data_IF_885891755920
#
_entry.id   IF_885891755920
#
_cell.length_a   1.000
_cell.length_b   1.000
_cell.length_c   1.000
_cell.angle_alpha   90.00
_cell.angle_beta   90.00
_cell.angle_gamma   90.00
#
_symmetry.space_group_name_H-M   'P 1'
#
loop_
_entity.id
_entity.type
_entity.pdbx_description
1 polymer ?
#
# COMPACT_ATOMS: atom_id res chain seq x y z
N UNK A 1 18.15 -2.39 -14.23
CA UNK A 1 17.48 -2.12 -13.33
C UNK A 1 15.91 -1.71 -14.47
N UNK A 2 14.62 -2.01 -13.66
CA UNK A 2 13.73 -1.83 -14.22
C UNK A 2 13.78 -0.33 -15.32
N UNK A 3 12.44 -0.19 -15.94
CA UNK A 3 11.98 0.26 -16.86
C UNK A 3 10.88 1.05 -17.16
N UNK A 4 10.71 1.88 -16.05
CA UNK A 4 9.10 2.60 -15.72
C UNK A 4 8.78 3.21 -16.93
N UNK A 5 9.28 4.12 -17.75
CA UNK A 5 9.04 5.08 -18.98
C UNK A 5 7.78 5.07 -20.15
N UNK A 6 6.74 5.82 -19.35
CA UNK A 6 5.65 5.50 -20.21
C UNK A 6 4.84 4.60 -19.55
N UNK A 7 4.50 4.33 -18.21
CA UNK A 7 4.06 3.59 -17.23
C UNK A 7 3.42 4.25 -16.10
N UNK A 8 2.27 4.50 -15.85
CA UNK A 8 1.68 5.19 -14.98
C UNK A 8 2.28 4.68 -13.74
N UNK A 9 2.76 5.67 -12.51
CA UNK A 9 3.16 5.03 -11.31
C UNK A 9 2.91 6.11 -10.51
N UNK A 10 2.88 5.32 -9.28
CA UNK A 10 2.66 6.52 -7.96
C UNK A 10 4.20 6.28 -7.49
N UNK A 11 4.34 7.98 -6.71
CA UNK A 11 5.95 7.62 -6.06
C UNK A 11 6.11 7.97 -4.56
N UNK A 12 6.10 7.70 -4.10
CA UNK A 12 6.83 8.58 -2.51
C UNK A 12 6.79 10.05 -2.56
N UNK A 13 5.85 10.44 -1.61
CA UNK A 13 5.62 12.40 -1.99
C UNK A 13 7.40 12.69 -1.40
N UNK A 14 7.60 12.63 -0.59
CA UNK A 14 8.70 12.31 0.67
C UNK A 14 10.34 12.51 -0.55
N UNK A 15 10.41 11.17 -1.20
CA UNK A 15 11.60 11.21 -2.13
C UNK A 15 11.86 11.02 -3.47
N UNK A 16 10.43 10.82 -4.03
CA UNK A 16 10.43 10.39 -5.54
C UNK A 16 10.81 8.51 -5.58
N UNK A 17 10.96 7.64 -4.44
CA UNK A 17 11.38 6.54 -5.24
C UNK A 17 9.89 6.53 -5.62
N UNK A 18 9.92 5.32 -6.87
CA UNK A 18 8.61 4.71 -7.30
C UNK A 18 8.06 3.52 -6.01
N UNK A 19 6.83 3.58 -5.82
CA UNK A 19 6.08 2.39 -5.21
C UNK A 19 5.06 1.54 -5.47
N UNK A 20 4.03 2.02 -6.83
CA UNK A 20 3.47 1.48 -7.15
C UNK A 20 3.26 1.98 -8.77
N UNK A 21 2.26 0.66 -9.39
CA UNK A 21 2.01 0.67 -10.83
C UNK A 21 1.02 0.79 -10.57
N UNK A 22 0.35 1.85 -11.38
CA UNK A 22 -1.67 1.81 -11.51
C UNK A 22 -2.11 1.23 -11.93
N UNK A 23 -1.59 0.29 -12.90
CA UNK A 23 -1.75 -1.59 -13.34
C UNK A 23 -2.36 -2.39 -12.16
N UNK A 24 -1.55 -1.94 -11.25
CA UNK A 24 -1.42 -2.90 -9.60
C UNK A 24 -3.02 -2.42 -9.11
N UNK A 25 -3.33 -1.31 -9.82
CA UNK A 25 -4.50 -1.03 -8.12
C UNK A 25 -5.69 -1.88 -8.16
N UNK A 26 -6.67 -1.90 -7.35
CA UNK A 26 -7.04 -2.89 -7.10
C UNK A 26 -8.83 -2.31 -6.90
N UNK A 27 -8.75 -1.20 -5.74
CA UNK A 27 -9.96 -0.48 -5.88
C UNK A 27 -9.48 0.70 -5.11
N UNK A 28 -10.19 2.40 -5.00
CA UNK A 28 -9.70 3.19 -4.76
C UNK A 28 -10.57 3.30 -3.46
N UNK A 29 -11.90 2.57 -2.97
CA UNK A 29 -12.29 2.65 -1.77
C UNK A 29 -12.01 2.38 -0.29
N UNK A 30 -10.84 3.31 0.18
CA UNK A 30 -10.54 2.80 1.46
C UNK A 30 -9.83 3.81 2.21
N UNK A 31 -10.36 3.61 3.07
CA UNK A 31 -9.79 5.30 4.40
C UNK A 31 -8.35 5.07 4.86
N UNK A 32 -7.50 5.54 5.27
CA UNK A 32 -6.82 5.54 6.32
C UNK A 32 -6.65 6.59 7.09
N UNK A 33 -5.96 6.69 8.43
CA UNK A 33 -5.86 7.95 8.95
C UNK A 33 -5.71 9.18 8.06
N UNK A 34 -4.92 9.29 7.27
CA UNK A 34 -4.50 11.28 6.33
C UNK A 34 -5.60 10.85 5.22
N UNK A 35 -6.62 10.48 5.37
CA UNK A 35 -7.63 10.29 4.44
C UNK A 35 -7.86 9.22 3.48
N UNK A 36 -8.22 9.52 2.04
CA UNK A 36 -8.41 8.06 1.77
C UNK A 36 -7.19 7.56 0.68
N UNK A 37 -7.05 6.23 0.78
CA UNK A 37 -6.20 4.90 0.61
C UNK A 37 -6.98 4.03 -0.59
N UNK A 38 -5.53 3.50 -1.44
CA UNK A 38 -5.39 2.84 -2.01
C UNK A 38 -5.30 1.29 -2.51
N UNK A 39 -6.16 0.52 -2.69
CA UNK A 39 -5.60 -0.94 -2.69
C UNK A 39 -4.62 -1.66 -3.94
N UNK A 40 -3.61 -1.90 -3.72
CA UNK A 40 -2.93 -2.61 -4.42
C UNK A 40 -2.48 -3.69 -4.49
N UNK A 41 -2.65 -4.28 -5.58
CA UNK A 41 -2.08 -5.99 -5.37
C UNK A 41 -0.36 -6.22 -5.53
N UNK A 42 0.64 -5.12 -5.29
CA UNK A 42 1.69 -5.01 -5.76
C UNK A 42 2.18 -3.89 -5.28
N UNK A 43 3.12 -3.62 -4.43
CA UNK A 43 4.40 -2.27 -4.17
C UNK A 43 5.37 -2.95 -4.69
N UNK A 44 6.44 -1.53 -4.84
CA UNK A 44 8.30 -2.05 -4.82
C UNK A 44 8.83 -0.66 -3.87
N UNK A 45 9.79 -1.39 -3.65
CA UNK A 45 11.02 -0.24 -2.80
C UNK A 45 9.73 0.44 -1.46
N UNK A 46 9.06 -1.09 -1.20
CA UNK A 46 9.09 -0.74 0.35
C UNK A 46 9.65 -2.27 0.84
N UNK A 47 10.01 -1.69 3.03
CA UNK A 47 9.80 -2.30 3.63
C UNK A 47 8.87 -2.77 4.76
N UNK A 48 8.57 -3.64 4.72
CA UNK A 48 7.54 -4.50 5.38
C UNK A 48 7.66 -4.46 7.01
N UNK A 49 7.08 -3.84 7.83
CA UNK A 49 7.45 -4.26 9.32
C UNK A 49 6.88 -5.59 9.94
N UNK A 50 6.67 -4.97 11.47
CA UNK A 50 6.55 -6.16 12.18
C UNK A 50 5.16 -6.17 11.88
N UNK A 51 4.36 -7.19 11.61
CA UNK A 51 2.77 -8.04 11.36
C UNK A 51 2.42 -7.08 12.94
N UNK A 52 0.85 -7.52 13.22
CA UNK A 52 0.36 -6.98 14.83
C UNK A 52 -1.20 -6.98 13.88
N UNK A 53 -1.86 -7.73 14.71
CA UNK A 53 -3.28 -7.82 14.74
C UNK A 53 -3.90 -6.57 15.24
N UNK A 54 -5.23 -5.53 14.05
CA UNK A 54 -6.09 -4.84 14.48
C UNK A 54 -7.11 -5.32 13.73
N UNK A 55 -8.35 -4.66 14.40
CA UNK A 55 -9.67 -4.62 14.32
C UNK A 55 -9.74 -3.27 13.06
N UNK A 56 -10.59 -3.90 12.44
CA UNK A 56 -10.69 -2.50 11.12
C UNK A 56 -12.46 -2.95 11.07
N UNK A 57 -13.00 -2.10 10.10
CA UNK A 57 -14.26 -2.10 9.82
C UNK A 57 -14.76 -3.41 9.41
N UNK A 58 -13.97 -3.89 8.73
CA UNK A 58 -14.66 -4.74 7.90
C UNK A 58 -13.65 -6.47 8.78
N UNK A 59 -13.31 -6.18 9.88
CA UNK A 59 -12.51 -7.25 10.67
C UNK A 59 -11.72 -6.93 11.48
N UNK A 60 -11.05 -8.17 11.62
CA UNK A 60 -9.85 -8.49 11.90
C UNK A 60 -8.98 -9.13 11.02
N UNK A 61 -7.49 -8.26 11.15
CA UNK A 61 -6.41 -8.94 10.18
C UNK A 61 -5.22 -8.67 11.00
N UNK A 62 -4.35 -9.21 10.72
CA UNK A 62 -2.88 -9.06 11.18
C UNK A 62 -2.54 -8.54 9.41
N UNK A 63 -1.99 -7.16 10.28
CA UNK A 63 -1.51 -6.42 8.95
C UNK A 63 0.15 -5.88 9.77
N UNK A 64 0.72 -5.14 8.51
CA UNK A 64 2.35 -4.72 9.53
C UNK A 64 2.18 -3.42 8.35
N UNK A 65 2.68 -2.47 8.91
CA UNK A 65 2.69 -0.91 8.26
C UNK A 65 4.09 -1.44 6.85
N UNK A 66 3.93 -0.39 5.95
CA UNK A 66 5.13 -0.19 4.65
C UNK A 66 5.75 1.22 5.01
N UNK A 67 7.11 1.03 4.40
CA UNK A 67 7.48 2.30 4.72
C UNK A 67 8.92 2.09 3.21
N UNK A 68 8.90 3.67 2.84
CA UNK A 68 9.69 3.15 1.76
C UNK A 68 10.97 2.88 2.17
N UNK A 69 11.63 1.92 1.42
CA UNK A 69 13.20 1.83 1.39
C UNK A 69 13.86 2.91 1.47
N UNK A 70 13.67 3.84 0.89
CA UNK A 70 14.50 4.98 0.71
C UNK A 70 14.46 6.07 1.60
N UNK A 71 13.61 6.17 2.14
CA UNK A 71 13.65 7.51 3.27
C UNK A 71 12.52 7.09 4.51
N UNK A 72 12.36 6.04 4.52
CA UNK A 72 11.52 5.48 5.84
C UNK A 72 10.18 6.17 6.33
N UNK A 73 9.44 6.98 4.87
CA UNK A 73 8.25 7.20 5.04
C UNK A 73 7.57 6.01 5.46
N UNK A 74 6.26 6.24 6.18
CA UNK A 74 5.18 5.21 6.57
C UNK A 74 4.49 5.51 5.13
N UNK A 75 3.93 4.58 4.13
CA UNK A 75 3.16 5.13 3.28
C UNK A 75 1.54 3.90 3.66
N UNK A 76 1.40 2.88 4.38
CA UNK A 76 0.43 2.53 4.00
C UNK A 76 0.68 0.98 4.91
N UNK A 77 -0.06 0.06 4.65
CA UNK A 77 0.32 -1.05 5.42
C UNK A 77 -0.21 -2.48 4.23
N UNK A 78 0.80 -3.67 4.87
CA UNK A 78 0.23 -5.08 3.81
C UNK A 78 -0.96 -5.58 5.14
N UNK A 79 -1.66 -6.30 4.10
CA UNK A 79 -2.68 -7.18 4.40
C UNK A 79 -2.10 -8.25 4.91
N UNK A 80 -1.38 -9.62 6.22
CA UNK A 80 -0.71 -10.25 5.58
C UNK A 80 -1.72 -10.93 6.09
N UNK A 81 -2.76 -11.18 6.59
CA UNK A 81 -3.66 -12.07 6.89
C UNK A 81 -5.02 -11.50 6.84
N UNK A 82 -6.40 -11.99 6.76
CA UNK A 82 -7.95 -11.62 7.13
C UNK A 82 -7.96 -13.01 7.82
N UNK A 83 -9.00 -12.87 8.59
CA UNK A 83 -9.26 -13.93 9.60
C UNK A 83 -10.87 -14.28 9.37
N UNK A 84 -11.77 -13.01 8.50
CA UNK A 84 -12.83 -13.28 8.06
C UNK A 84 -13.13 -13.80 6.84
N UNK A 85 -13.15 -15.04 6.48
CA UNK A 85 -13.16 -15.65 5.18
C UNK A 85 -13.65 -14.73 3.68
N UNK A 86 -14.78 -13.80 4.38
CA UNK A 86 -15.17 -12.85 3.14
C UNK A 86 -14.29 -11.75 2.93
N UNK A 87 -13.19 -11.89 3.64
CA UNK A 87 -11.97 -10.84 3.33
C UNK A 87 -10.96 -11.49 3.00
N UNK A 88 -10.46 -12.76 2.56
CA UNK A 88 -9.41 -13.64 1.92
C UNK A 88 -8.38 -12.44 1.07
N UNK A 89 -9.62 -11.95 0.02
CA UNK A 89 -9.07 -10.89 -1.51
C UNK A 89 -8.29 -10.54 -0.92
N UNK A 90 -8.03 -9.59 0.25
CA UNK A 90 -7.02 -8.89 0.43
C UNK A 90 -5.57 -8.80 1.31
N UNK A 91 -5.58 -10.19 1.32
CA UNK A 91 -4.37 -10.91 1.79
C UNK A 91 -3.40 -10.99 0.72
N UNK A 92 -2.22 -10.33 1.21
CA UNK A 92 -0.81 -10.27 0.08
C UNK A 92 -0.85 -8.86 -0.39
N UNK A 93 -2.29 -7.85 0.08
CA UNK A 93 -2.45 -6.71 -1.15
C UNK A 93 -1.67 -5.87 -0.14
N UNK A 94 -1.80 -4.98 -0.58
CA UNK A 94 -1.07 -3.18 0.30
C UNK A 94 -2.11 -2.17 -0.15
N UNK A 95 -2.39 -1.30 1.31
CA UNK A 95 -2.60 -0.33 0.96
C UNK A 95 -1.99 0.62 1.23
N UNK A 96 -2.09 1.86 0.00
CA UNK A 96 -1.45 2.74 -0.02
C UNK A 96 -2.09 4.12 0.26
N UNK A 97 -1.62 5.17 1.37
CA UNK A 97 -2.30 6.24 1.80
C UNK A 97 -1.94 7.60 0.63
N UNK A 98 -2.75 7.50 0.33
CA UNK A 98 -2.64 9.00 -1.40
C UNK A 98 -1.96 9.91 -0.59
N UNK A 99 -2.01 10.81 0.55
CA UNK A 99 -1.55 11.72 0.29
C UNK A 99 -0.26 11.32 1.31
N UNK A 100 0.46 10.19 1.22
CA UNK A 100 1.53 9.94 1.01
C UNK A 100 2.73 9.48 -0.40
N UNK A 101 1.73 9.75 -1.15
CA UNK A 101 2.51 9.67 -2.70
C UNK A 101 2.08 10.41 -3.65
N UNK A 102 2.78 10.91 -4.53
CA UNK A 102 1.86 11.48 -5.73
C UNK A 102 2.26 10.71 -7.27
N UNK A 103 1.28 11.11 -8.10
CA UNK A 103 0.92 10.31 -9.09
C UNK A 103 1.92 10.64 -10.12
N UNK A 104 2.99 10.28 -11.28
CA UNK A 104 3.45 10.42 -12.05
C UNK A 104 2.89 10.13 -13.65
N UNK A 105 1.52 10.21 -14.04
CA UNK A 105 1.25 9.60 -15.38
C UNK A 105 0.26 10.86 -15.58
#
# INVERSE_FOLDING_TARGET
MADFRGQPLYNCRNCKNPIALRDDLVSKKFWAKSGPAYLFSHAMNVVVGQKKDKELITGVFSIADIYCSNCGEVLGWKYVRAYDATQTYKEGKFIIEIAKVAKLY
#
